data_IF_151225264022
#
_entry.id   IF_151225264022
#
_cell.length_a   1.000
_cell.length_b   1.000
_cell.length_c   1.000
_cell.angle_alpha   90.00
_cell.angle_beta   90.00
_cell.angle_gamma   90.00
#
_symmetry.space_group_name_H-M   'P 1'
#
loop_
_entity.id
_entity.type
_entity.pdbx_description
1 polymer ?
#
# COMPACT_ATOMS: atom_id res chain seq x y z
N UNK A 1 13.94 -2.99 -11.79
CA UNK A 1 13.62 -3.50 -10.59
C UNK A 1 13.88 -4.60 -10.45
N UNK A 2 14.19 -4.91 -9.02
CA UNK A 2 14.50 -6.04 -8.54
C UNK A 2 13.21 -6.52 -8.07
N UNK A 3 13.08 -7.56 -8.27
CA UNK A 3 11.90 -8.54 -7.34
C UNK A 3 12.47 -9.64 -6.74
N UNK A 4 12.29 -9.46 -5.23
CA UNK A 4 12.10 -10.84 -4.30
C UNK A 4 11.47 -11.90 -4.90
N UNK A 5 12.36 -13.36 -4.65
CA UNK A 5 11.64 -14.53 -4.80
C UNK A 5 10.67 -14.70 -4.09
N UNK A 6 9.60 -15.26 -5.08
CA UNK A 6 8.07 -15.67 -4.24
C UNK A 6 8.53 -16.74 -3.13
N UNK A 7 7.43 -16.38 -1.88
CA UNK A 7 6.95 -17.37 -0.88
C UNK A 7 6.88 -18.91 -1.40
N UNK A 8 6.94 -19.62 -0.56
CA UNK A 8 7.11 -21.10 -0.66
C UNK A 8 5.81 -21.39 0.65
N UNK A 9 5.68 -22.93 0.67
CA UNK A 9 5.46 -23.42 1.88
C UNK A 9 6.40 -24.01 2.39
N UNK A 10 6.80 -23.54 3.89
CA UNK A 10 7.59 -23.47 4.98
C UNK A 10 8.55 -22.77 5.18
N UNK A 11 8.31 -21.85 4.02
CA UNK A 11 9.22 -20.25 4.53
C UNK A 11 8.98 -19.61 5.21
N UNK A 12 9.70 -19.03 6.13
CA UNK A 12 9.94 -18.09 7.10
C UNK A 12 8.63 -16.37 6.87
N UNK A 13 7.90 -16.11 7.41
CA UNK A 13 7.36 -14.74 7.22
C UNK A 13 7.78 -14.00 8.50
N UNK A 14 8.75 -13.06 8.37
CA UNK A 14 8.61 -11.89 9.27
C UNK A 14 7.83 -11.34 9.63
N UNK A 15 7.30 -10.66 11.08
CA UNK A 15 6.32 -9.68 11.32
C UNK A 15 7.27 -8.66 11.79
N UNK A 16 7.33 -7.23 11.39
CA UNK A 16 7.88 -6.26 11.89
C UNK A 16 6.65 -4.91 12.29
N UNK A 17 6.84 -3.95 12.85
CA UNK A 17 6.09 -2.76 13.65
C UNK A 17 7.20 -1.52 13.27
N UNK A 18 7.29 -1.13 11.91
CA UNK A 18 8.32 -0.30 11.63
C UNK A 18 7.28 1.06 11.67
N UNK A 19 6.05 0.94 12.07
CA UNK A 19 5.09 1.76 12.47
C UNK A 19 3.81 1.74 14.00
N UNK A 20 3.07 1.53 14.24
CA UNK A 20 1.99 1.00 14.75
C UNK A 20 2.42 -0.79 15.49
N UNK A 21 2.70 -0.41 16.71
CA UNK A 21 2.46 -2.18 17.17
C UNK A 21 1.36 -2.86 17.24
N UNK A 22 0.77 -3.52 17.39
CA UNK A 22 -0.90 -4.83 17.96
C UNK A 22 -0.81 -4.68 19.15
N UNK A 23 -0.33 -3.74 19.88
CA UNK A 23 -0.79 -3.97 21.29
C UNK A 23 -2.30 -3.66 21.68
N UNK A 24 -2.54 -3.05 21.17
CA UNK A 24 -4.35 -2.68 21.99
C UNK A 24 -5.16 -3.96 20.94
N UNK A 25 -6.80 -3.51 21.43
CA UNK A 25 -7.65 -4.34 20.73
C UNK A 25 -8.56 -3.25 19.89
N UNK A 26 -8.73 -3.93 18.80
CA UNK A 26 -8.94 -5.31 18.32
C UNK A 26 -7.50 -5.56 17.41
N UNK A 27 -6.74 -4.72 17.09
CA UNK A 27 -5.07 -5.31 16.43
C UNK A 27 -4.70 -6.05 17.36
N UNK A 28 -4.69 -6.22 18.56
CA UNK A 28 -3.69 -7.94 19.27
C UNK A 28 -4.35 -8.83 19.26
N UNK A 29 -5.79 -9.25 19.41
CA UNK A 29 -6.78 -10.35 19.09
C UNK A 29 -6.75 -10.69 17.30
N UNK A 30 -6.65 -9.86 16.94
CA UNK A 30 -6.57 -9.72 14.93
C UNK A 30 -5.39 -10.35 14.96
N UNK A 31 -4.20 -9.66 15.09
CA UNK A 31 -2.92 -10.14 14.93
C UNK A 31 -2.74 -11.49 15.21
N UNK A 32 -3.07 -11.73 16.44
CA UNK A 32 -2.62 -13.15 17.14
C UNK A 32 -3.48 -14.14 16.38
N UNK A 33 -4.62 -13.93 15.44
CA UNK A 33 -5.27 -15.11 14.79
C UNK A 33 -4.86 -14.68 13.71
N UNK A 34 -3.94 -13.96 13.37
CA UNK A 34 -3.39 -13.69 12.06
C UNK A 34 -2.27 -14.43 11.92
N UNK A 35 -1.56 -14.98 12.82
CA UNK A 35 -0.33 -15.82 13.35
C UNK A 35 -0.81 -17.32 12.89
N UNK A 36 -1.91 -17.30 13.67
CA UNK A 36 -2.44 -19.20 13.58
C UNK A 36 -2.83 -19.56 11.79
N UNK A 37 -3.16 -18.24 11.42
CA UNK A 37 -3.67 -18.86 9.63
C UNK A 37 -2.46 -18.81 8.87
N UNK A 38 -1.44 -18.11 8.99
CA UNK A 38 -0.44 -18.05 8.44
C UNK A 38 0.14 -19.73 8.46
N UNK A 39 0.17 -19.57 9.67
CA UNK A 39 0.91 -20.95 10.08
C UNK A 39 -0.15 -22.84 9.30
N UNK A 40 -1.67 -22.34 9.34
CA UNK A 40 -2.04 -23.17 8.90
C UNK A 40 -1.91 -23.22 7.13
N UNK A 41 -1.36 -21.58 6.43
CA UNK A 41 -1.20 -21.82 5.26
C UNK A 41 0.26 -22.78 5.40
N UNK A 42 0.80 -22.97 6.21
CA UNK A 42 1.88 -23.55 6.43
C UNK A 42 3.04 -22.99 6.00
N UNK A 43 3.40 -21.31 6.61
CA UNK A 43 4.83 -20.76 6.76
C UNK A 43 4.70 -20.88 8.23
N UNK A 44 6.34 -20.40 8.35
CA UNK A 44 6.80 -20.08 9.40
C UNK A 44 6.51 -18.69 9.83
N UNK A 45 6.17 -18.17 11.23
CA UNK A 45 6.06 -17.09 11.62
C UNK A 45 6.78 -16.56 13.04
N UNK A 46 7.64 -15.82 12.54
CA UNK A 46 8.45 -14.71 13.06
C UNK A 46 8.45 -13.76 14.06
N UNK A 47 7.99 -13.21 14.80
CA UNK A 47 7.63 -11.90 15.23
C UNK A 47 8.43 -11.27 16.16
N UNK A 48 8.43 -9.92 15.02
CA UNK A 48 9.56 -8.75 15.80
C UNK A 48 9.47 -8.31 16.94
N UNK A 49 10.17 -7.82 17.98
CA UNK A 49 10.27 -7.62 19.49
C UNK A 49 9.32 -6.28 19.20
N UNK A 50 8.71 -5.58 18.15
CA UNK A 50 8.12 -4.35 18.42
C UNK A 50 6.65 -4.24 18.27
N UNK A 51 6.46 -5.85 17.84
CA UNK A 51 4.82 -6.28 17.20
C UNK A 51 3.84 -6.42 17.97
N UNK A 52 3.71 -6.17 19.33
CA UNK A 52 3.17 -6.21 20.47
C UNK A 52 3.49 -4.70 21.52
N UNK A 53 4.21 -3.76 21.16
CA UNK A 53 4.62 -2.37 21.55
C UNK A 53 3.53 -1.31 21.28
N UNK A 54 3.09 -0.12 22.08
CA UNK A 54 2.65 0.89 21.45
C UNK A 54 3.53 2.05 22.68
N UNK A 55 3.69 3.15 21.86
CA UNK A 55 3.95 4.60 22.79
C UNK A 55 3.02 5.52 22.68
N UNK A 56 1.05 4.92 22.40
CA UNK A 56 0.34 6.13 22.80
C UNK A 56 0.58 7.22 21.68
N UNK A 57 1.30 7.09 20.64
CA UNK A 57 1.43 8.02 19.36
C UNK A 57 1.34 7.79 18.32
N UNK A 58 0.91 6.44 18.06
CA UNK A 58 0.80 6.14 16.14
C UNK A 58 1.80 5.39 16.21
N UNK A 59 2.89 5.06 16.62
CA UNK A 59 4.02 4.15 16.81
C UNK A 59 4.52 3.18 17.96
N UNK A 60 5.25 2.46 17.42
CA UNK A 60 5.29 0.82 18.73
C UNK A 60 6.15 1.38 19.56
N UNK A 61 7.26 2.14 19.03
CA UNK A 61 8.51 2.09 20.16
C UNK A 61 9.18 3.44 19.66
N UNK A 62 10.37 4.06 20.19
CA UNK A 62 11.11 4.87 19.79
C UNK A 62 11.11 4.48 17.99
N UNK A 63 11.31 5.84 17.37
CA UNK A 63 12.06 5.52 15.75
C UNK A 63 13.30 4.79 15.52
N UNK A 64 14.22 5.38 16.46
CA UNK A 64 15.30 3.84 15.86
C UNK A 64 15.32 2.63 16.46
N UNK A 65 14.73 2.20 17.41
CA UNK A 65 14.19 0.47 17.40
C UNK A 65 13.38 0.19 16.44
N UNK A 66 12.52 1.01 16.32
CA UNK A 66 11.67 0.68 14.48
C UNK A 66 12.19 0.48 13.86
N UNK A 67 13.02 0.98 13.46
CA UNK A 67 14.40 1.53 11.81
C UNK A 67 15.41 0.04 12.09
N UNK A 68 16.09 -0.41 13.72
CA UNK A 68 16.47 -1.37 13.57
C UNK A 68 16.16 -2.66 13.52
N UNK A 69 14.68 -2.61 14.58
CA UNK A 69 14.00 -4.31 14.22
C UNK A 69 13.63 -4.12 12.64
N UNK A 70 13.08 -2.95 11.46
CA UNK A 70 12.71 -3.37 10.43
C UNK A 70 14.27 -4.38 9.12
N UNK A 71 15.39 -3.26 9.97
CA UNK A 71 16.68 -4.21 9.52
C UNK A 71 17.26 -5.08 9.61
N UNK A 72 17.20 -5.68 10.80
CA UNK A 72 17.55 -6.65 11.47
C UNK A 72 17.13 -8.25 10.77
N UNK A 73 15.07 -7.71 10.41
CA UNK A 73 14.40 -8.50 9.98
C UNK A 73 14.43 -8.63 7.91
N UNK A 74 15.14 -7.40 7.84
CA UNK A 74 15.09 -7.55 6.13
C UNK A 74 16.61 -8.30 6.04
N UNK A 75 17.51 -7.87 6.77
CA UNK A 75 18.56 -8.16 6.40
C UNK A 75 18.82 -9.73 6.91
N UNK A 76 17.87 -10.50 7.66
CA UNK A 76 18.05 -11.80 8.45
C UNK A 76 18.08 -12.69 7.07
N UNK A 77 18.51 -13.60 6.93
CA UNK A 77 18.56 -14.64 5.68
C UNK A 77 17.65 -16.04 5.63
N UNK A 78 17.44 -15.98 6.88
CA UNK A 78 15.65 -17.03 7.37
C UNK A 78 14.67 -16.96 7.08
N UNK A 79 15.08 -15.23 7.19
CA UNK A 79 12.68 -14.93 6.62
C UNK A 79 13.27 -14.49 5.37
N UNK A 80 11.94 -15.06 4.85
CA UNK A 80 11.70 -15.27 3.47
C UNK A 80 10.80 -13.32 2.92
N UNK A 81 9.71 -12.90 3.57
CA UNK A 81 9.01 -12.30 3.39
C UNK A 81 9.16 -11.32 5.13
N UNK A 82 9.03 -10.02 4.85
CA UNK A 82 8.28 -9.15 5.65
C UNK A 82 6.72 -8.62 5.84
N UNK A 83 6.30 -8.80 6.53
CA UNK A 83 4.59 -8.12 6.67
C UNK A 83 4.89 -7.29 7.74
N UNK A 84 4.56 -5.79 7.21
CA UNK A 84 3.85 -4.81 8.62
C UNK A 84 2.80 -6.15 9.37
N UNK A 85 3.12 -5.64 10.96
CA UNK A 85 2.15 -6.58 11.58
C UNK A 85 0.49 -4.92 11.92
N UNK A 86 0.88 -3.43 11.21
CA UNK A 86 -0.14 -2.47 11.44
C UNK A 86 0.22 -1.33 10.42
N UNK A 87 -0.64 -0.27 10.51
CA UNK A 87 -0.30 0.92 9.39
C UNK A 87 0.59 1.90 10.48
N UNK A 88 -0.06 3.08 11.16
CA UNK A 88 0.07 3.83 12.25
C UNK A 88 0.23 5.34 11.81
N UNK A 89 1.18 6.26 12.02
CA UNK A 89 1.29 7.77 11.42
C UNK A 89 2.71 8.07 11.94
N UNK A 90 3.59 7.86 12.34
CA UNK A 90 4.84 8.06 12.34
C UNK A 90 5.88 7.47 11.68
N UNK A 91 6.00 6.46 10.83
CA UNK A 91 7.08 5.89 9.89
C UNK A 91 7.87 6.77 9.14
N UNK A 92 7.21 8.11 9.20
CA UNK A 92 8.49 9.51 8.05
C UNK A 92 9.50 9.45 9.39
N UNK A 93 9.31 9.16 10.57
CA UNK A 93 10.80 8.89 11.84
C UNK A 93 11.23 7.93 11.89
N UNK A 94 11.00 6.98 11.88
CA UNK A 94 11.85 5.51 11.69
C UNK A 94 12.60 5.09 10.42
N UNK A 95 12.02 5.82 9.11
CA UNK A 95 13.10 5.80 7.90
C UNK A 95 13.93 6.35 8.27
N UNK A 96 14.60 7.47 8.82
CA UNK A 96 15.90 7.85 9.43
C UNK A 96 17.41 6.97 9.91
N UNK A 97 16.45 6.03 10.26
CA UNK A 97 16.95 5.12 11.40
C UNK A 97 16.77 3.71 9.91
N UNK A 98 16.81 3.66 8.76
CA UNK A 98 16.74 2.49 7.75
C UNK A 98 17.85 2.76 7.04
N UNK A 99 18.92 1.99 6.85
CA UNK A 99 20.13 1.84 6.31
C UNK A 99 19.64 1.62 4.67
N UNK A 100 19.00 1.73 3.60
CA UNK A 100 18.21 1.87 2.73
C UNK A 100 19.31 1.65 1.34
N UNK A 101 21.05 1.92 1.74
CA UNK A 101 21.75 1.44 1.01
C UNK A 101 22.58 -0.06 1.12
N UNK A 102 22.25 -0.44 2.38
CA UNK A 102 22.35 -2.11 2.32
C UNK A 102 20.94 -2.51 1.95
N UNK A 103 20.11 -2.37 1.75
CA UNK A 103 19.03 -2.69 1.14
C UNK A 103 19.30 -2.76 -0.38
N UNK A 104 19.62 -1.44 -1.03
CA UNK A 104 20.07 -1.61 -2.06
C UNK A 104 21.03 -2.61 -2.91
N UNK A 105 21.77 -2.87 -1.76
CA UNK A 105 23.09 -3.75 -2.54
C UNK A 105 22.45 -5.16 -2.03
N UNK A 106 21.63 -5.37 -1.22
CA UNK A 106 21.46 -6.76 -0.53
C UNK A 106 20.85 -7.80 -1.39
N UNK A 107 20.22 -8.92 -0.73
CA UNK A 107 19.19 -9.52 -1.21
C UNK A 107 17.76 -9.20 -1.29
N UNK A 108 16.95 -8.87 -2.86
CA UNK A 108 15.97 -8.24 -1.96
C UNK A 108 14.51 -9.25 -1.19
N UNK A 109 14.14 -8.52 -0.59
CA UNK A 109 12.84 -9.11 -0.39
C UNK A 109 11.61 -8.98 -0.12
N UNK A 110 10.42 -9.73 -0.17
CA UNK A 110 8.80 -8.92 0.08
C UNK A 110 9.15 -8.26 1.20
N UNK A 111 8.35 -7.01 1.13
CA UNK A 111 7.55 -6.38 2.09
C UNK A 111 6.58 -6.00 1.59
N UNK A 112 5.20 -6.51 3.02
CA UNK A 112 3.93 -6.35 2.16
C UNK A 112 3.29 -5.18 3.69
N UNK A 113 3.05 -4.19 3.26
CA UNK A 113 2.07 -3.29 3.83
C UNK A 113 1.55 -2.02 3.37
N UNK A 114 0.15 -1.54 4.29
CA UNK A 114 -0.12 -0.52 3.35
C UNK A 114 -0.45 1.11 4.63
N UNK A 115 -0.61 2.36 4.22
CA UNK A 115 -1.28 3.27 5.31
C UNK A 115 -0.11 3.84 5.25
N UNK A 116 0.97 4.23 6.52
CA UNK A 116 2.06 4.70 6.71
C UNK A 116 3.01 3.80 6.40
N UNK A 117 2.84 2.50 6.21
CA UNK A 117 3.83 1.50 5.35
C UNK A 117 4.20 2.28 3.93
N UNK A 118 3.78 2.96 3.56
CA UNK A 118 3.84 3.34 2.00
C UNK A 118 5.58 4.62 2.17
N UNK A 119 5.63 4.67 3.65
CA UNK A 119 7.05 5.05 3.71
C UNK A 119 7.59 4.44 2.67
N UNK A 120 7.84 2.84 3.63
CA UNK A 120 9.07 1.41 3.37
C UNK A 120 8.46 1.01 1.71
N UNK A 121 7.24 0.97 1.09
CA UNK A 121 6.58 0.32 -0.07
C UNK A 121 7.58 1.67 -1.03
N UNK A 122 6.93 2.54 -0.90
CA UNK A 122 7.44 3.93 -1.70
C UNK A 122 9.21 3.74 -1.72
N UNK A 123 9.78 3.49 -1.02
CA UNK A 123 10.76 4.13 -1.18
C UNK A 123 11.91 3.02 -1.20
N UNK A 124 11.54 1.87 -0.79
CA UNK A 124 12.25 0.61 -1.21
C UNK A 124 12.23 0.48 -3.10
N UNK A 125 11.11 0.93 -3.99
CA UNK A 125 11.04 1.01 -4.95
C UNK A 125 11.73 2.41 -5.68
N UNK A 126 11.66 3.43 -5.03
CA UNK A 126 12.66 4.82 -5.21
C UNK A 126 13.87 4.41 -4.96
N UNK A 127 14.77 4.20 -3.77
CA UNK A 127 15.35 4.12 -3.60
C UNK A 127 16.53 2.76 -3.69
N UNK A 128 15.51 1.98 -3.41
CA UNK A 128 16.50 0.72 -3.45
C UNK A 128 16.43 -0.18 -5.29
N UNK A 129 15.68 0.32 -5.87
CA UNK A 129 15.00 -0.32 -6.77
C UNK A 129 14.52 -1.93 -6.77
N UNK A 130 13.55 -2.08 -5.64
CA UNK A 130 13.34 -3.33 -5.07
C UNK A 130 11.99 -3.26 -5.05
N UNK A 131 11.18 -4.34 -5.60
CA UNK A 131 9.16 -4.61 -5.94
C UNK A 131 9.35 -4.96 -4.09
N UNK A 132 8.09 -3.87 -4.07
CA UNK A 132 7.35 -4.06 -2.51
C UNK A 132 5.50 -4.09 -2.70
N UNK A 133 5.28 -4.78 -1.91
CA UNK A 133 3.51 -4.88 -1.91
C UNK A 133 2.61 -3.96 -1.14
N UNK A 134 2.26 -3.10 -2.19
CA UNK A 134 0.91 -2.36 -1.60
C UNK A 134 -0.31 -2.95 -0.98
N UNK A 135 -0.42 -3.80 0.15
CA UNK A 135 -1.30 -4.37 0.89
C UNK A 135 -1.89 -4.60 2.02
N UNK A 136 -2.56 -5.49 2.33
CA UNK A 136 -3.21 -5.82 3.98
C UNK A 136 -1.78 -6.10 4.68
N UNK A 137 -2.11 -4.89 5.95
CA UNK A 137 -1.01 -5.43 7.46
C UNK A 137 -1.68 -7.41 7.71
N UNK A 138 -1.14 -7.25 8.63
CA UNK A 138 -0.88 -8.72 8.88
C UNK A 138 -1.96 -9.16 10.29
N UNK A 139 -2.31 -7.77 11.00
CA UNK A 139 -3.78 -8.07 11.35
C UNK A 139 -4.78 -8.15 11.12
N UNK A 140 -5.22 -7.70 9.86
CA UNK A 140 -6.23 -7.69 8.75
C UNK A 140 -6.29 -8.92 8.52
N UNK A 141 -5.30 -9.80 8.24
CA UNK A 141 -5.43 -11.94 7.98
C UNK A 141 -6.48 -12.11 9.30
N UNK A 142 -5.75 -11.59 10.60
CA UNK A 142 -7.22 -12.27 11.67
C UNK A 142 -8.73 -12.25 11.02
N UNK A 143 -9.43 -11.72 10.34
CA UNK A 143 -10.42 -11.51 9.86
C UNK A 143 -11.26 -13.45 10.08
N UNK A 144 -12.39 -13.26 10.60
CA UNK A 144 -12.89 -14.82 9.79
C UNK A 144 -14.33 -14.15 9.42
N UNK A 145 -14.82 -14.98 8.39
CA UNK A 145 -14.21 -15.59 7.56
C UNK A 145 -12.99 -14.23 6.73
N UNK A 146 -11.93 -14.99 6.50
CA UNK A 146 -11.18 -14.56 5.08
C UNK A 146 -11.59 -13.59 3.73
N UNK A 147 -11.93 -12.51 3.84
CA UNK A 147 -12.75 -12.17 2.30
C UNK A 147 -11.68 -12.40 1.24
N UNK A 148 -11.64 -12.53 0.02
CA UNK A 148 -10.92 -12.67 -0.95
C UNK A 148 -9.86 -12.25 -1.27
N UNK A 149 -9.75 -10.24 -0.80
CA UNK A 149 -8.89 -9.68 -1.37
C UNK A 149 -7.22 -10.23 -0.20
N UNK A 150 -7.50 -11.39 0.93
CA UNK A 150 -5.85 -11.21 1.85
C UNK A 150 -5.88 -12.96 0.89
N UNK A 151 -6.41 -13.93 0.20
CA UNK A 151 -5.89 -14.62 -0.61
C UNK A 151 -5.46 -14.36 -1.83
N UNK A 152 -6.04 -13.18 -2.45
CA UNK A 152 -5.54 -12.26 -3.19
C UNK A 152 -3.82 -11.98 -3.04
N UNK A 153 -3.91 -11.01 -1.66
CA UNK A 153 -2.72 -10.85 -0.89
C UNK A 153 -1.54 -11.95 -0.99
N UNK A 154 -1.60 -12.97 -0.25
CA UNK A 154 -1.19 -14.21 -0.51
C UNK A 154 -0.48 -15.17 -1.59
N UNK A 155 -1.46 -14.63 -2.76
CA UNK A 155 -1.15 -15.21 -3.99
C UNK A 155 -0.44 -14.54 -4.68
N UNK A 156 -0.76 -12.95 -4.52
CA UNK A 156 0.99 -12.08 -4.81
C UNK A 156 1.87 -12.17 -4.72
N UNK A 157 2.02 -12.68 -3.23
CA UNK A 157 3.26 -12.97 -2.78
C UNK A 157 4.16 -14.21 -2.96
N UNK A 158 3.00 -15.24 -3.26
CA UNK A 158 3.52 -16.65 -3.72
C UNK A 158 3.85 -16.87 -5.43
N UNK A 159 3.64 -15.78 -6.07
CA UNK A 159 3.44 -15.60 -7.76
C UNK A 159 2.52 -16.56 -8.30
N UNK A 160 1.60 -17.03 -7.68
CA UNK A 160 0.07 -17.84 -8.18
C UNK A 160 -0.30 -16.68 -8.92
N UNK A 161 -0.37 -15.53 -8.66
CA UNK A 161 -1.34 -14.14 -9.41
C UNK A 161 -0.66 -13.07 -9.51
N UNK A 162 -0.87 -12.82 -11.13
CA UNK A 162 0.12 -11.53 -11.36
C UNK A 162 -1.46 -10.05 -12.07
N UNK A 163 -2.51 -10.98 -11.83
CA UNK A 163 -3.56 -10.23 -12.34
C UNK A 163 -4.97 -9.78 -11.26
N UNK A 164 -4.96 -8.47 -11.02
CA UNK A 164 -6.09 -8.55 -9.64
C UNK A 164 -6.68 -7.71 -10.45
N UNK A 165 -8.20 -8.18 -10.05
CA UNK A 165 -9.55 -7.42 -10.35
C UNK A 165 -10.26 -6.50 -9.42
N UNK A 166 -10.66 -5.16 -9.61
CA UNK A 166 -11.93 -5.08 -8.63
C UNK A 166 -12.96 -5.94 -7.88
N UNK A 167 -13.25 -5.82 -6.65
CA UNK A 167 -14.30 -6.50 -6.16
C UNK A 167 -15.54 -5.89 -6.23
N UNK A 168 -16.84 -6.58 -6.20
CA UNK A 168 -18.22 -6.10 -6.51
C UNK A 168 -18.43 -5.23 -5.35
N UNK A 169 -18.19 -5.21 -4.21
CA UNK A 169 -18.68 -4.35 -2.92
C UNK A 169 -17.70 -4.24 -2.02
N UNK A 170 -17.77 -2.88 -1.55
CA UNK A 170 -16.95 -1.78 -0.61
C UNK A 170 -17.34 -2.11 0.90
N UNK A 171 -16.42 -2.12 1.57
CA UNK A 171 -17.06 -1.40 3.56
C UNK A 171 -17.19 -0.30 3.44
N UNK A 172 -18.05 0.42 3.81
CA UNK A 172 -18.42 1.82 4.06
C UNK A 172 -17.92 1.89 5.53
N UNK A 173 -18.31 1.37 6.43
CA UNK A 173 -18.15 1.50 7.65
C UNK A 173 -18.08 -0.04 8.40
N UNK A 174 -16.79 -0.34 9.25
CA UNK A 174 -16.38 -1.53 9.91
C UNK A 174 -17.10 -2.13 10.69
N UNK A 175 -17.25 -2.83 11.19
CA UNK A 175 -17.80 -3.91 12.35
C UNK A 175 -16.72 -4.28 13.26
N UNK A 176 -15.57 -3.72 12.82
CA UNK A 176 -14.39 -4.78 13.86
C UNK A 176 -14.38 -3.75 14.99
N UNK A 177 -14.21 -4.30 16.04
CA UNK A 177 -14.16 -3.31 17.60
C UNK A 177 -13.40 -4.81 18.17
N UNK A 178 -13.05 -3.68 19.58
CA UNK A 178 -12.37 -4.57 20.17
C UNK A 178 -13.69 -5.80 20.93
N UNK A 179 -14.88 -6.03 21.03
CA UNK A 179 -15.41 -6.53 21.26
C UNK A 179 -15.53 -7.67 20.07
N UNK A 180 -15.51 -7.90 18.71
CA UNK A 180 -15.38 -8.23 17.34
C UNK A 180 -14.10 -8.25 16.61
N UNK A 181 -13.30 -8.65 17.50
CA UNK A 181 -11.37 -8.32 16.67
C UNK A 181 -11.26 -9.04 15.40
N UNK A 182 -11.97 -10.06 15.37
CA UNK A 182 -11.72 -10.91 14.42
C UNK A 182 -13.49 -10.74 12.97
N UNK A 183 -14.32 -9.56 13.22
CA UNK A 183 -14.79 -9.38 12.10
C UNK A 183 -14.50 -9.22 10.55
N UNK A 184 -15.23 -10.21 10.13
CA UNK A 184 -15.14 -9.89 8.62
C UNK A 184 -15.61 -8.40 7.36
N UNK A 185 -14.81 -8.06 7.00
CA UNK A 185 -15.75 -6.66 6.45
C UNK A 185 -16.98 -6.71 6.07
N UNK A 186 -17.44 -5.69 6.43
CA UNK A 186 -19.20 -5.29 6.24
C UNK A 186 -19.15 -4.65 4.96
N UNK A 187 -19.01 -5.39 3.60
CA UNK A 187 -19.14 -4.90 1.87
C UNK A 187 -20.50 -4.95 1.53
N UNK A 188 -21.43 -3.97 2.33
CA UNK A 188 -22.83 -3.45 1.84
C UNK A 188 -22.59 -2.44 0.73
N UNK A 189 -21.65 -1.55 -0.21
CA UNK A 189 -21.77 -0.69 -0.97
C UNK A 189 -21.42 -1.65 -2.17
N UNK A 190 -22.19 -1.19 -3.60
CA UNK A 190 -21.72 -2.27 -4.66
C UNK A 190 -20.49 -0.82 -5.05
N UNK A 191 -19.60 -1.69 -5.59
CA UNK A 191 -18.31 -0.74 -6.58
C UNK A 191 -18.93 -0.11 -7.50
N UNK A 192 -18.48 1.03 -7.84
CA UNK A 192 -19.31 1.98 -9.16
C UNK A 192 -17.60 2.98 -9.58
N UNK A 193 -16.78 2.15 -10.25
CA UNK A 193 -15.76 3.30 -10.87
C UNK A 193 -15.93 4.08 -11.84
N UNK A 194 -15.17 5.25 -11.89
CA UNK A 194 -15.14 6.65 -12.55
C UNK A 194 -14.38 6.71 -13.13
N UNK A 195 -14.40 6.70 -14.81
CA UNK A 195 -13.51 6.59 -15.61
C UNK A 195 -13.06 8.29 -16.37
N UNK A 196 -11.82 8.62 -16.47
CA UNK A 196 -11.85 9.77 -16.67
C UNK A 196 -10.50 9.78 -18.18
N UNK A 197 -10.72 10.61 -19.19
CA UNK A 197 -11.50 11.83 -19.53
C UNK A 197 -12.71 11.04 -20.36
N UNK A 198 -12.72 9.42 -20.81
CA UNK A 198 -13.25 8.84 -21.46
C UNK A 198 -13.80 8.20 -20.26
N UNK A 199 -15.11 7.54 -20.88
CA UNK A 199 -15.31 5.67 -19.84
C UNK A 199 -14.90 4.83 -19.46
N UNK A 200 -13.79 4.73 -19.89
CA UNK A 200 -12.92 3.27 -20.76
C UNK A 200 -11.64 4.00 -20.34
N UNK A 201 -10.52 3.10 -19.91
CA UNK A 201 -9.20 3.22 -19.99
C UNK A 201 -8.32 1.72 -20.45
N UNK A 202 -7.34 1.97 -20.88
CA UNK A 202 -5.96 1.29 -21.14
C UNK A 202 -4.97 1.92 -20.83
N UNK A 203 -4.02 1.81 -19.82
CA UNK A 203 -2.41 1.95 -19.84
C UNK A 203 -1.93 1.23 -19.56
N UNK A 204 -0.85 1.75 -20.09
CA UNK A 204 0.68 0.37 -19.20
C UNK A 204 2.00 1.46 -19.06
N UNK A 205 2.51 0.42 -18.15
CA UNK A 205 3.69 1.43 -17.27
C UNK A 205 3.37 1.30 -15.76
N UNK A 206 4.61 1.76 -14.89
CA UNK A 206 5.26 1.14 -14.23
C UNK A 206 3.85 1.98 -12.67
N UNK A 207 3.75 0.43 -11.77
CA UNK A 207 3.08 1.32 -10.35
C UNK A 207 3.70 1.96 -9.25
N UNK A 208 3.50 3.17 -9.13
CA UNK A 208 4.18 3.48 -8.42
C UNK A 208 2.94 4.41 -7.60
N UNK A 209 3.04 4.76 -6.15
CA UNK A 209 1.96 5.00 -5.17
C UNK A 209 1.93 4.91 -4.10
N UNK A 210 0.70 5.04 -3.20
CA UNK A 210 0.43 4.78 -1.52
C UNK A 210 -0.41 5.45 -1.22
N UNK A 211 0.09 5.86 -0.23
CA UNK A 211 -1.12 6.64 0.95
C UNK A 211 -0.79 8.34 0.51
N UNK A 212 -1.20 9.15 0.19
CA UNK A 212 -0.94 11.09 -0.21
C UNK A 212 -0.69 11.24 1.48
N UNK A 213 -0.97 10.75 2.62
CA UNK A 213 -0.88 11.33 3.79
C UNK A 213 0.71 11.12 4.14
N UNK A 214 1.72 10.13 3.73
CA UNK A 214 2.75 9.83 3.52
C UNK A 214 3.71 10.68 2.06
N UNK A 215 2.83 10.05 0.96
CA UNK A 215 3.38 10.61 0.08
C UNK A 215 4.00 12.58 0.06
N UNK A 216 2.59 13.18 0.61
CA UNK A 216 3.04 14.65 0.47
C UNK A 216 4.45 15.03 1.92
N UNK A 217 4.64 14.42 2.53
CA UNK A 217 5.09 14.28 3.58
C UNK A 217 6.76 13.89 3.27
N UNK A 218 7.25 13.07 2.00
CA UNK A 218 8.37 12.86 1.69
C UNK A 218 8.86 13.90 0.67
N UNK A 219 7.92 14.71 0.10
CA UNK A 219 8.10 15.97 -1.30
C UNK A 219 9.18 16.24 -0.72
N UNK A 220 10.52 17.07 -1.65
CA UNK A 220 11.67 17.87 -0.89
C UNK A 220 12.70 17.34 -0.08
N UNK A 221 12.24 15.89 0.86
CA UNK A 221 13.40 15.43 1.71
C UNK A 221 14.60 15.10 0.98
N UNK A 222 15.13 14.20 1.78
CA UNK A 222 16.39 13.63 0.97
C UNK A 222 15.80 12.25 0.49
N UNK A 223 15.11 12.03 0.73
CA UNK A 223 14.48 10.70 0.36
C UNK A 223 12.95 10.95 -0.69
N UNK A 224 12.90 11.73 -1.47
CA UNK A 224 12.70 12.14 -2.55
C UNK A 224 13.69 11.67 -3.94
N UNK A 225 13.40 10.87 -4.37
CA UNK A 225 13.88 10.52 -6.02
C UNK A 225 13.17 10.06 -6.81
N UNK A 226 12.06 10.60 -6.47
CA UNK A 226 10.95 10.37 -7.97
C UNK A 226 11.40 10.85 -9.16
N UNK A 227 12.15 11.47 -9.32
CA UNK A 227 12.55 12.51 -10.37
C UNK A 227 14.14 11.18 -11.01
N UNK A 228 14.93 10.84 -9.76
CA UNK A 228 15.53 9.62 -10.53
C UNK A 228 15.02 8.93 -11.02
N UNK A 229 13.55 8.55 -9.89
CA UNK A 229 13.11 7.00 -10.98
C UNK A 229 11.98 7.14 -12.30
N UNK A 230 11.60 8.14 -12.13
CA UNK A 230 10.54 8.43 -13.85
C UNK A 230 12.23 8.65 -14.55
N UNK A 231 13.12 9.12 -14.35
CA UNK A 231 14.00 8.94 -15.56
C UNK A 231 14.78 7.90 -16.09
N UNK A 232 14.94 6.92 -14.73
CA UNK A 232 15.79 5.43 -14.98
C UNK A 232 14.19 4.58 -15.65
N UNK A 233 12.88 4.97 -15.52
CA UNK A 233 11.96 4.71 -15.95
C UNK A 233 11.05 5.37 -17.23
N UNK A 234 11.99 5.81 -17.86
CA UNK A 234 10.87 7.07 -18.57
C UNK A 234 10.63 6.38 -20.03
N UNK A 235 11.08 5.06 -20.43
CA UNK A 235 10.05 4.16 -21.67
C UNK A 235 8.92 4.01 -21.08
N UNK A 236 8.87 2.93 -19.68
CA UNK A 236 7.67 2.45 -19.41
C UNK A 236 7.04 3.57 -19.20
N UNK A 237 7.49 4.58 -18.63
CA UNK A 237 6.05 5.91 -17.62
C UNK A 237 5.56 5.49 -16.36
N UNK A 238 4.77 6.16 -15.49
CA UNK A 238 4.42 5.72 -14.49
C UNK A 238 2.85 5.81 -14.40
N UNK A 239 2.20 4.59 -13.73
CA UNK A 239 1.23 4.78 -13.44
C UNK A 239 0.95 4.55 -12.06
N UNK A 240 0.19 5.81 -11.63
CA UNK A 240 0.34 6.52 -10.27
C UNK A 240 -1.21 5.68 -9.45
N UNK A 241 -1.05 5.11 -8.63
CA UNK A 241 -2.33 4.53 -7.69
C UNK A 241 -2.17 5.74 -6.46
N UNK A 242 -2.89 6.09 -5.90
CA UNK A 242 -3.04 7.10 -5.17
C UNK A 242 -4.28 7.08 -3.85
N UNK A 243 -4.20 6.99 -2.67
CA UNK A 243 -5.60 7.08 -2.02
C UNK A 243 -5.41 7.98 -0.66
N UNK A 244 -6.01 7.99 0.09
CA UNK A 244 -5.96 9.33 1.08
C UNK A 244 -6.81 8.77 2.54
N UNK A 245 -6.12 8.64 3.87
CA UNK A 245 -7.01 8.41 5.02
C UNK A 245 -7.45 9.42 5.93
N UNK A 246 -6.71 10.15 6.06
CA UNK A 246 -7.03 11.06 7.28
C UNK A 246 -7.31 13.26 6.00
N UNK A 247 -6.54 12.97 5.18
CA UNK A 247 -7.26 13.78 4.11
C UNK A 247 -8.50 14.29 4.01
N UNK A 248 -8.99 15.70 4.06
CA UNK A 248 -10.56 15.91 3.86
C UNK A 248 -10.29 16.18 2.15
N UNK A 249 -11.42 16.62 1.47
CA UNK A 249 -11.31 16.80 -0.11
C UNK A 249 -10.21 17.81 -0.29
N UNK A 250 -10.16 19.13 0.27
CA UNK A 250 -9.66 19.92 0.04
C UNK A 250 -7.64 19.85 0.46
N UNK A 251 -7.82 19.05 1.38
CA UNK A 251 -6.26 18.65 1.85
C UNK A 251 -6.01 17.28 0.54
N UNK A 252 -6.80 16.79 0.04
CA UNK A 252 -6.23 15.64 -1.27
C UNK A 252 -5.98 16.54 -2.17
N UNK A 253 -7.02 17.48 -2.57
CA UNK A 253 -6.01 18.88 -3.71
C UNK A 253 -5.02 19.36 -3.32
N UNK A 254 -4.35 19.91 -2.38
CA UNK A 254 -3.26 19.91 -1.90
C UNK A 254 -2.16 18.98 -1.87
N UNK A 255 -2.47 18.08 -1.38
CA UNK A 255 -1.42 16.54 -1.82
C UNK A 255 -1.37 16.58 -2.64
N UNK A 256 -2.05 16.48 -3.58
CA UNK A 256 -2.15 16.16 -5.28
C UNK A 256 -1.13 17.21 -5.91
N UNK A 257 -1.35 18.79 -5.90
CA UNK A 257 -1.12 20.01 -5.90
C UNK A 257 0.72 19.89 -5.89
N UNK A 258 0.94 18.85 -4.50
CA UNK A 258 2.62 19.35 -4.13
C UNK A 258 3.25 18.40 -5.22
N UNK A 259 2.49 17.28 -5.07
CA UNK A 259 3.26 16.21 -5.83
C UNK A 259 3.03 16.84 -7.08
N UNK A 260 2.17 17.46 -7.85
CA UNK A 260 2.78 17.72 -9.36
C UNK A 260 3.23 19.19 -9.22
N UNK A 261 3.55 19.67 -8.59
CA UNK A 261 4.28 21.00 -8.28
C UNK A 261 5.78 20.58 -8.37
N UNK A 262 6.10 19.63 -7.42
CA UNK A 262 7.94 18.82 -7.36
C UNK A 262 7.83 18.10 -8.90
N UNK A 263 6.93 17.98 -9.43
CA UNK A 263 7.47 16.61 -11.10
C UNK A 263 7.18 15.72 -10.94
N UNK A 264 6.65 15.15 -9.64
CA UNK A 264 6.54 14.04 -9.56
C UNK A 264 5.43 13.10 -10.75
N UNK A 265 4.82 13.98 -11.58
CA UNK A 265 3.94 13.11 -12.25
C UNK A 265 4.50 13.34 -14.10
N UNK A 266 5.49 13.78 -13.76
CA UNK A 266 6.34 14.37 -15.64
C UNK A 266 6.23 12.98 -16.26
N UNK A 267 6.31 11.78 -15.88
CA UNK A 267 6.30 10.83 -16.67
C UNK A 267 4.65 9.75 -16.44
N UNK A 268 3.68 10.14 -16.35
CA UNK A 268 2.41 9.93 -16.21
C UNK A 268 1.55 9.35 -17.59
N UNK A 269 1.61 8.07 -17.00
CA UNK A 269 0.38 6.90 -18.12
C UNK A 269 -0.87 6.95 -17.75
N UNK A 270 -0.85 7.63 -16.39
CA UNK A 270 -2.30 7.08 -15.88
C UNK A 270 -2.89 7.29 -14.40
N UNK A 271 -3.61 7.37 -13.54
CA UNK A 271 -3.87 6.75 -12.27
C UNK A 271 -5.13 6.22 -12.22
N UNK A 272 -4.78 5.63 -10.69
CA UNK A 272 -5.77 4.72 -10.20
C UNK A 272 -5.97 5.22 -8.84
N UNK A 273 -7.04 6.12 -8.83
CA UNK A 273 -7.27 6.62 -7.44
C UNK A 273 -8.62 5.76 -6.73
N UNK A 274 -7.59 5.57 -5.56
CA UNK A 274 -8.67 4.99 -4.51
C UNK A 274 -9.64 5.53 -3.56
N UNK A 275 -10.71 5.19 -2.98
CA UNK A 275 -11.91 5.54 -2.82
C UNK A 275 -11.28 5.83 -1.51
N UNK A 276 -11.07 7.37 -1.31
CA UNK A 276 -10.54 8.20 -0.39
C UNK A 276 -11.81 7.97 1.48
N UNK A 277 -11.00 7.84 2.40
CA UNK A 277 -11.70 7.62 3.72
C UNK A 277 -13.15 8.74 3.59
N UNK A 278 -12.99 10.14 3.28
CA UNK A 278 -14.06 11.07 3.27
C UNK A 278 -14.42 11.04 1.85
N UNK A 279 -14.69 9.55 1.59
CA UNK A 279 -16.18 9.18 0.55
C UNK A 279 -17.07 10.44 0.42
N UNK A 280 -17.79 10.58 -0.66
CA UNK A 280 -18.54 11.66 -0.49
C UNK A 280 -18.77 12.80 -0.23
N UNK A 281 -17.73 13.28 0.37
CA UNK A 281 -17.76 14.85 0.89
C UNK A 281 -17.54 15.66 0.01
N UNK A 282 -18.10 16.89 0.28
CA UNK A 282 -17.81 18.36 -0.01
C UNK A 282 -17.92 19.36 0.51
N UNK A 283 -16.83 20.11 0.63
CA UNK A 283 -16.34 21.23 1.22
C UNK A 283 -16.06 22.32 0.47
N UNK A 284 -17.64 23.43 0.54
CA UNK A 284 -17.07 24.55 -0.31
C UNK A 284 -17.41 24.12 -1.77
N UNK A 285 -18.01 23.38 -2.02
CA UNK A 285 -18.41 23.26 -3.45
C UNK A 285 -17.58 22.18 -3.98
N UNK A 286 -16.43 21.49 -3.22
CA UNK A 286 -15.48 20.63 -4.02
C UNK A 286 -15.50 19.19 -3.87
N UNK A 287 -15.48 18.50 -3.99
CA UNK A 287 -16.18 16.96 -3.98
C UNK A 287 -14.47 16.55 -4.13
N UNK A 288 -14.74 15.00 -3.83
CA UNK A 288 -13.02 14.16 -4.50
C UNK A 288 -12.88 13.81 -5.67
N UNK A 289 -14.10 14.05 -7.02
CA UNK A 289 -13.39 13.93 -7.83
C UNK A 289 -12.78 15.57 -8.66
N UNK A 290 -13.45 16.77 -8.43
CA UNK A 290 -13.09 17.85 -8.49
C UNK A 290 -11.58 17.92 -7.68
N UNK A 291 -11.43 17.63 -6.21
CA UNK A 291 -10.65 17.78 -5.81
C UNK A 291 -8.94 17.05 -6.81
N UNK A 292 -9.49 16.12 -6.82
CA UNK A 292 -8.25 15.38 -8.27
C UNK A 292 -8.43 15.69 -9.37
N UNK A 293 -9.08 15.80 -10.26
CA UNK A 293 -9.17 16.45 -11.67
C UNK A 293 -9.02 17.82 -11.82
N UNK A 294 -9.49 18.58 -10.71
CA UNK A 294 -8.59 19.72 -10.62
C UNK A 294 -7.01 19.72 -10.66
N UNK A 295 -6.31 18.96 -10.56
CA UNK A 295 -5.16 18.80 -10.46
C UNK A 295 -4.04 18.39 -11.63
N UNK A 296 -4.66 16.77 -11.81
CA UNK A 296 -4.13 16.07 -13.00
C UNK A 296 -4.80 15.96 -13.94
N UNK A 297 -6.02 16.16 -14.21
CA UNK A 297 -6.98 16.13 -15.59
C UNK A 297 -6.00 17.11 -16.66
N UNK A 298 -4.99 18.05 -16.39
CA UNK A 298 -4.34 18.89 -17.72
C UNK A 298 -3.72 17.41 -18.27
N UNK A 299 -3.13 16.30 -17.89
CA UNK A 299 -1.83 15.25 -18.42
C UNK A 299 -2.51 14.85 -19.41
N UNK A 300 -3.82 15.11 -19.17
CA UNK A 300 -4.98 13.77 -20.68
C UNK A 300 -4.42 12.58 -20.62
N UNK A 301 -4.17 11.60 -19.24
CA UNK A 301 -3.80 10.82 -19.67
C UNK A 301 -5.41 10.02 -18.76
N UNK A 302 -5.78 8.74 -18.46
CA UNK A 302 -6.72 8.05 -18.20
C UNK A 302 -6.37 7.86 -16.81
N UNK A 303 -7.68 8.44 -15.93
CA UNK A 303 -7.92 8.28 -14.63
C UNK A 303 -8.85 7.82 -13.83
N UNK A 304 -8.81 6.69 -13.27
CA UNK A 304 -9.72 5.62 -12.52
C UNK A 304 -10.00 6.09 -10.98
N UNK A 305 -11.20 6.28 -11.13
CA UNK A 305 -11.29 6.89 -9.35
C UNK A 305 -12.10 5.51 -9.10
N UNK A 306 -12.46 5.89 -7.72
CA UNK A 306 -13.55 4.72 -6.51
C UNK A 306 -13.10 3.61 -6.90
N UNK A 307 -11.32 3.08 -6.85
CA UNK A 307 -10.56 1.86 -7.40
C UNK A 307 -10.60 1.34 -5.65
N UNK A 308 -10.89 0.04 -5.87
CA UNK A 308 -10.29 -0.81 -4.43
C UNK A 308 -8.67 -0.74 -4.36
N UNK A 309 -8.44 0.41 -4.03
CA UNK A 309 -7.08 0.31 -3.59
C UNK A 309 -7.44 1.44 -1.72
N UNK A 310 -6.70 1.04 -0.91
CA UNK A 310 -6.47 2.16 0.32
C UNK A 310 -7.80 1.33 1.54
N UNK A 311 -8.02 2.75 2.26
CA UNK A 311 -8.61 2.35 3.82
C UNK A 311 -9.82 1.70 3.78
N UNK A 312 -10.94 2.12 2.52
CA UNK A 312 -12.14 1.96 2.50
C UNK A 312 -12.35 0.45 2.01
N UNK A 313 -12.38 -0.85 2.96
CA UNK A 313 -11.65 -2.02 2.42
C UNK A 313 -12.99 -2.61 1.57
N UNK A 314 -12.81 -3.63 0.58
CA UNK A 314 -11.67 -4.16 -0.11
C UNK A 314 -10.53 -3.54 -0.43
N UNK A 315 -8.70 -4.59 -0.34
CA UNK A 315 -7.87 -3.47 -1.01
C UNK A 315 -7.36 -4.46 -2.29
N UNK A 316 -6.81 -4.03 -3.21
CA UNK A 316 -6.16 -4.69 -4.12
C UNK A 316 -4.96 -4.61 -3.69
N UNK A 317 -4.62 -5.51 -3.50
CA UNK A 317 -2.39 -5.73 -3.34
C UNK A 317 -1.96 -5.43 -4.67
N UNK A 318 -0.66 -4.36 -4.81
CA UNK A 318 -0.69 -3.61 -5.86
C UNK A 318 1.07 -3.82 -5.91
N UNK A 319 1.81 -4.55 -6.61
CA UNK A 319 3.52 -4.42 -6.38
C UNK A 319 4.05 -3.43 -7.04
N UNK A 320 4.59 -2.36 -6.00
CA UNK A 320 4.96 -0.73 -6.39
C UNK A 320 6.23 -1.40 -7.13
N UNK A 321 6.64 -0.57 -8.41
CA UNK A 321 7.65 -0.71 -9.05
C UNK A 321 7.52 -1.60 -10.25
N UNK A 322 6.30 -2.80 -10.23
CA UNK A 322 5.83 -3.21 -11.02
C UNK A 322 5.32 -2.44 -12.39
N UNK A 323 6.15 -3.45 -13.50
CA UNK A 323 4.83 -2.75 -15.42
C UNK A 323 3.64 -3.32 -14.87
N UNK A 324 2.91 -2.84 -15.15
CA UNK A 324 1.35 -3.28 -15.07
C UNK A 324 0.78 -2.61 -16.51
N UNK A 325 -0.18 -3.66 -16.92
CA UNK A 325 -1.25 -3.45 -18.12
C UNK A 325 -2.88 -3.21 -17.20
N UNK A 326 -3.47 -2.01 -17.34
CA UNK A 326 -4.45 -1.83 -16.87
C UNK A 326 -5.39 -1.56 -17.88
N UNK A 327 -6.54 -2.12 -17.72
CA UNK A 327 -7.73 -1.65 -18.38
C UNK A 327 -9.07 -1.90 -17.47
N UNK A 328 -9.90 -0.62 -17.95
CA UNK A 328 -11.22 -0.58 -17.16
C UNK A 328 -11.92 -0.11 -18.06
N UNK A 329 -13.18 -1.44 -18.33
CA UNK A 329 -14.16 -1.02 -18.65
C UNK A 329 -15.41 -1.64 -18.25
N UNK A 330 -16.73 -0.87 -18.15
CA UNK A 330 -17.84 -1.33 -17.51
C UNK A 330 -18.05 -1.14 -16.61
N UNK A 331 -17.48 -0.33 -15.91
CA UNK A 331 -17.33 -0.74 -14.83
C UNK A 331 -16.17 -2.07 -14.42
N UNK A 332 -15.38 -2.66 -15.13
CA UNK A 332 -14.22 -4.02 -14.65
C UNK A 332 -13.00 -3.30 -14.42
N UNK A 333 -12.53 -3.45 -13.42
CA UNK A 333 -10.68 -3.28 -13.94
C UNK A 333 -10.34 -4.11 -13.76
N UNK A 334 -8.95 -4.30 -14.40
CA UNK A 334 -7.91 -5.41 -14.64
C UNK A 334 -6.70 -4.88 -14.62
N UNK A 335 -6.10 -5.28 -13.52
CA UNK A 335 -4.58 -5.05 -13.49
C UNK A 335 -3.26 -5.51 -13.53
N UNK A 336 -2.77 -6.33 -14.84
CA UNK A 336 -2.20 -7.50 -15.16
C UNK A 336 -0.39 -6.88 -14.78
N UNK A 337 0.26 -7.46 -13.59
CA UNK A 337 1.22 -7.01 -13.15
C UNK A 337 2.35 -7.96 -13.82
N UNK A 338 3.28 -7.25 -14.38
CA UNK A 338 4.43 -8.31 -14.67
C UNK A 338 5.84 -7.66 -13.73
N UNK A 339 6.41 -9.16 -13.50
CA UNK A 339 7.61 -9.12 -12.71
C UNK A 339 8.74 -8.95 -13.39
N UNK A 340 9.39 -8.37 -14.49
CA UNK A 340 10.41 -8.26 -15.59
C UNK A 340 11.28 -6.98 -15.05
#
# INVERSE_FOLDING_TARGET
MRYPEFIKENDEIGFVSPSFGCAIEPYKSAFENALKNFEKLGYKTNVGPNCYKSDGIGISTSPDKCGEEFMDYYLDESTNCLISCGGGELMCESIDNVDFEKIREGRPKWFMGYSDNTNMTFLLATLCDVAAVYGPCAATFGMKPWHKSLYDAMDVLSGKKTRMTNYHKWEKESLKSPENPLAPYNVTEETELKVFPENEANMSGRLLGGCLDCLSNLVGTKYDKVKEFNEKYAEDGVIWFLEACDLNVLAIRRAIWQLDSSGWFSHAKGFIIGRPYAFGQEIMGLNQYDAVMGVIGKYNVPVIMDADVGHLAPMMPLVTGSFAKVVCEKNSLSIEMDYR
#
